data_IF_142752291478
#
_entry.id   IF_142752291478
#
_cell.length_a   1.000
_cell.length_b   1.000
_cell.length_c   1.000
_cell.angle_alpha   90.00
_cell.angle_beta   90.00
_cell.angle_gamma   90.00
#
_symmetry.space_group_name_H-M   'P 1'
#
loop_
_entity.id
_entity.type
_entity.pdbx_description
1 polymer ?
#
# COMPACT_ATOMS: atom_id res chain seq x y z
N UNK A 1 -6.84 25.01 5.72
CA UNK A 1 -5.42 25.27 5.89
C UNK A 1 -5.27 23.65 6.99
N UNK A 2 -5.81 23.57 8.26
CA UNK A 2 -4.61 22.62 8.94
C UNK A 2 -5.47 21.12 8.60
N UNK A 3 -6.69 20.50 7.37
CA UNK A 3 -6.84 19.48 7.02
C UNK A 3 -5.82 18.63 5.96
N UNK A 4 -5.38 19.97 5.43
CA UNK A 4 -4.20 19.59 4.50
C UNK A 4 -2.75 18.84 5.26
N UNK A 5 -2.41 19.66 5.91
CA UNK A 5 -1.33 19.27 6.82
C UNK A 5 -1.35 18.05 7.67
N UNK A 6 -2.46 17.69 8.14
CA UNK A 6 -3.10 16.66 8.88
C UNK A 6 -3.12 15.25 7.58
N UNK A 7 -3.45 15.30 6.51
CA UNK A 7 -3.57 14.11 5.31
C UNK A 7 -2.28 14.02 5.08
N UNK A 8 -1.27 15.00 4.96
CA UNK A 8 0.01 15.20 3.86
C UNK A 8 0.88 14.03 5.31
N UNK A 9 0.52 14.72 6.53
CA UNK A 9 1.44 14.07 7.76
C UNK A 9 0.57 12.70 7.99
N UNK A 10 -0.35 11.97 7.80
CA UNK A 10 -0.64 10.70 7.76
C UNK A 10 -0.15 9.81 6.78
N UNK A 11 -0.18 10.58 5.30
CA UNK A 11 -0.18 9.88 3.63
C UNK A 11 1.42 9.34 4.67
N UNK A 12 2.27 10.68 5.00
CA UNK A 12 3.85 10.24 5.00
C UNK A 12 4.02 8.93 6.28
N UNK A 13 3.11 9.28 6.95
CA UNK A 13 3.27 8.01 8.41
C UNK A 13 3.49 6.94 7.93
N UNK A 14 2.10 6.72 6.76
CA UNK A 14 1.44 5.55 6.27
C UNK A 14 2.61 4.81 5.10
N UNK A 15 3.07 6.04 4.61
CA UNK A 15 4.68 5.64 3.37
C UNK A 15 5.99 5.41 4.07
N UNK A 16 6.00 5.92 5.33
CA UNK A 16 7.21 4.93 6.24
C UNK A 16 7.40 3.86 7.11
N UNK A 17 5.52 3.42 6.89
CA UNK A 17 5.38 2.55 7.30
C UNK A 17 5.70 1.12 6.45
N UNK A 18 5.48 1.93 5.13
CA UNK A 18 5.34 0.71 4.10
C UNK A 18 7.32 0.30 3.51
N UNK A 19 7.67 1.84 3.98
CA UNK A 19 9.22 1.35 3.88
C UNK A 19 9.52 0.30 5.05
N UNK A 20 9.32 0.24 5.76
CA UNK A 20 9.69 -0.52 6.87
C UNK A 20 9.07 -1.92 6.56
N UNK A 21 8.04 -1.99 5.98
CA UNK A 21 7.16 -3.33 5.31
C UNK A 21 8.32 -3.75 4.27
N UNK A 22 8.70 -2.76 3.27
CA UNK A 22 9.45 -3.24 1.99
C UNK A 22 10.75 -3.56 2.75
N UNK A 23 11.74 -2.75 3.32
CA UNK A 23 13.04 -3.47 4.06
C UNK A 23 13.02 -4.70 4.59
N UNK A 24 11.99 -4.78 5.09
CA UNK A 24 11.68 -6.04 5.70
C UNK A 24 11.78 -7.85 4.94
N UNK A 25 10.91 -7.20 3.65
CA UNK A 25 10.56 -8.61 2.43
C UNK A 25 11.85 -8.44 1.70
N UNK A 26 12.56 -6.81 1.78
CA UNK A 26 14.38 -7.22 0.60
C UNK A 26 15.51 -7.55 2.01
N UNK A 27 15.05 -6.90 3.26
CA UNK A 27 16.66 -7.76 3.47
C UNK A 27 16.47 -8.94 4.81
N UNK A 28 15.01 -9.58 5.28
CA UNK A 28 14.84 -10.51 6.26
C UNK A 28 13.64 -10.71 5.59
N UNK A 29 13.04 -11.53 4.57
CA UNK A 29 11.69 -11.96 4.09
C UNK A 29 11.28 -12.79 4.76
N UNK A 30 11.60 -13.78 5.48
CA UNK A 30 11.36 -14.38 6.61
C UNK A 30 10.21 -13.74 7.49
N UNK A 31 11.44 -12.81 8.19
CA UNK A 31 10.69 -12.07 9.07
C UNK A 31 9.11 -11.19 8.45
N UNK A 32 9.23 -10.39 7.46
CA UNK A 32 8.38 -9.92 6.85
C UNK A 32 7.03 -10.66 6.16
N UNK A 33 7.48 -11.91 5.90
CA UNK A 33 6.14 -12.99 5.24
C UNK A 33 5.53 -13.62 6.58
N UNK A 34 6.11 -13.80 7.77
CA UNK A 34 5.64 -14.19 8.56
C UNK A 34 4.26 -12.80 9.08
N UNK A 35 4.99 -11.68 9.33
CA UNK A 35 3.13 -11.02 9.35
C UNK A 35 2.33 -10.68 8.45
N UNK A 36 2.63 -11.36 7.66
CA UNK A 36 1.51 -11.47 6.41
C UNK A 36 0.88 -12.80 6.79
N UNK A 37 1.62 -13.85 7.12
CA UNK A 37 0.56 -15.28 7.19
C UNK A 37 1.53 -16.38 5.81
N UNK A 38 2.25 -15.70 5.47
CA UNK A 38 3.26 -16.14 3.90
C UNK A 38 4.10 -16.70 4.50
N UNK A 39 4.22 -17.96 3.66
CA UNK A 39 5.66 -18.77 3.78
C UNK A 39 6.13 -19.58 2.17
N UNK A 40 6.91 -19.48 1.66
CA UNK A 40 7.47 -20.28 0.85
C UNK A 40 8.14 -22.14 0.93
N UNK A 41 7.57 -22.56 0.01
CA UNK A 41 7.89 -23.77 0.10
C UNK A 41 9.20 -24.30 -0.98
N UNK A 42 10.00 -23.68 -1.40
CA UNK A 42 11.43 -23.67 -2.49
C UNK A 42 11.69 -22.23 -2.45
N UNK A 43 13.28 -22.31 -2.87
CA UNK A 43 13.88 -21.00 -2.95
C UNK A 43 13.35 -20.28 -4.01
N UNK A 44 12.53 -20.39 -5.00
CA UNK A 44 12.11 -19.50 -5.87
C UNK A 44 11.08 -18.84 -5.52
N UNK A 45 10.11 -19.15 -4.23
CA UNK A 45 9.45 -18.94 -3.76
C UNK A 45 9.73 -17.69 -2.89
N UNK A 46 10.53 -18.15 -1.93
CA UNK A 46 11.22 -16.98 -1.09
C UNK A 46 12.14 -15.95 -2.43
N UNK A 47 12.32 -16.13 -3.50
CA UNK A 47 12.85 -15.00 -4.25
C UNK A 47 11.25 -14.10 -4.80
N UNK A 48 10.71 -14.68 -4.94
CA UNK A 48 8.85 -13.88 -5.49
C UNK A 48 8.71 -13.27 -4.12
N UNK A 49 9.20 -13.47 -3.12
CA UNK A 49 8.78 -12.98 -1.40
C UNK A 49 9.23 -11.83 -1.70
N UNK A 50 10.93 -12.04 -1.56
CA UNK A 50 11.70 -10.90 -1.63
C UNK A 50 11.43 -9.80 -2.82
N UNK A 51 11.13 -10.18 -3.70
CA UNK A 51 11.05 -9.07 -5.12
C UNK A 51 10.01 -8.88 -5.03
N UNK A 52 8.46 -9.39 -5.21
CA UNK A 52 7.61 -8.78 -5.37
C UNK A 52 6.43 -7.92 -3.94
N UNK A 53 7.01 -8.22 -3.10
CA UNK A 53 6.49 -7.50 -1.74
C UNK A 53 7.36 -6.75 -1.76
N UNK A 54 8.34 -6.28 -2.02
CA UNK A 54 9.63 -5.32 -1.69
C UNK A 54 8.80 -4.09 -2.50
N UNK A 55 8.43 -4.69 -4.62
CA UNK A 55 8.31 -3.93 -5.03
C UNK A 55 6.75 -3.61 -5.00
N UNK A 56 5.71 -3.86 -4.21
CA UNK A 56 3.96 -3.28 -3.89
C UNK A 56 4.56 -2.75 -3.07
N UNK A 57 5.33 -3.00 -1.64
CA UNK A 57 5.45 -2.06 -0.33
C UNK A 57 6.38 -0.52 -0.51
N UNK A 58 7.64 -0.85 -0.99
CA UNK A 58 8.71 -0.47 -2.00
C UNK A 58 8.22 0.84 -2.81
N UNK A 59 7.27 0.86 -4.09
CA UNK A 59 6.85 1.77 -4.83
C UNK A 59 5.64 2.65 -4.19
N UNK A 60 4.57 1.39 -3.85
CA UNK A 60 3.73 2.44 -2.66
C UNK A 60 4.49 3.34 -2.01
N UNK A 61 5.45 3.27 -0.88
CA UNK A 61 6.37 3.93 -0.09
C UNK A 61 6.69 5.23 -0.79
N UNK A 62 7.17 4.69 -2.03
CA UNK A 62 8.28 6.22 -2.91
C UNK A 62 7.07 6.71 -3.45
N UNK A 63 6.11 6.63 -3.66
CA UNK A 63 5.10 6.95 -4.48
C UNK A 63 3.75 8.01 -3.55
N UNK A 64 3.80 7.60 -2.24
CA UNK A 64 2.95 8.22 -0.90
C UNK A 64 4.55 9.20 -0.22
N UNK A 65 5.47 9.00 -0.18
CA UNK A 65 6.41 9.89 0.49
C UNK A 65 7.02 10.93 -0.41
N UNK A 66 6.79 10.97 -2.24
CA UNK A 66 7.09 11.64 -3.36
C UNK A 66 5.63 12.58 -3.22
N UNK A 67 4.75 12.03 -3.49
CA UNK A 67 3.51 12.26 -3.54
C UNK A 67 3.38 13.22 -2.54
N UNK A 68 3.27 13.48 -1.01
CA UNK A 68 3.02 13.77 0.14
C UNK A 68 4.16 15.21 -0.08
N UNK A 69 5.59 14.89 -0.39
CA UNK A 69 6.12 16.17 -0.31
C UNK A 69 5.94 17.07 -1.37
N UNK A 70 5.66 16.45 -2.99
CA UNK A 70 5.45 17.25 -3.30
C UNK A 70 3.80 17.97 -4.13
N UNK A 71 3.34 17.56 -2.81
CA UNK A 71 1.78 18.14 -2.92
C UNK A 71 0.93 17.37 -4.26
N UNK A 72 1.39 16.33 -4.93
CA UNK A 72 1.30 15.92 -6.01
C UNK A 72 0.36 14.95 -6.00
N UNK A 73 -1.16 14.63 -5.78
CA UNK A 73 -2.53 13.95 -5.66
C UNK A 73 -2.01 13.28 -6.79
N UNK A 74 -1.89 12.82 -8.03
CA UNK A 74 -2.02 12.16 -9.05
C UNK A 74 -0.94 10.53 -8.70
N UNK A 75 0.47 11.17 -8.03
CA UNK A 75 1.31 10.35 -7.11
C UNK A 75 0.45 9.36 -6.70
N UNK A 76 -0.49 9.36 -5.83
CA UNK A 76 -1.61 8.96 -4.78
C UNK A 76 -2.32 7.92 -5.20
N UNK A 77 -2.91 8.17 -6.37
CA UNK A 77 -3.16 6.66 -7.49
C UNK A 77 -2.59 5.69 -7.21
N UNK A 78 -0.97 5.34 -7.43
CA UNK A 78 -0.70 3.81 -7.27
C UNK A 78 -0.80 3.58 -6.54
N UNK A 79 -0.54 3.96 -4.99
CA UNK A 79 -0.23 3.23 -4.06
C UNK A 79 -1.98 3.19 -3.78
N UNK A 80 -2.83 3.80 -4.08
CA UNK A 80 -4.62 3.74 -3.75
C UNK A 80 -4.81 2.52 -4.57
N UNK A 81 -4.13 2.56 -5.71
CA UNK A 81 -4.78 1.45 -6.85
C UNK A 81 -4.49 -0.43 -6.11
N UNK A 82 -2.85 0.41 -5.78
CA UNK A 82 -2.35 -1.08 -5.37
C UNK A 82 -3.17 -1.48 -3.96
N UNK A 83 -2.97 -0.86 -2.89
CA UNK A 83 -3.73 -1.24 -1.98
C UNK A 83 -5.32 -1.50 -2.19
N UNK A 84 -6.20 -0.82 -2.63
CA UNK A 84 -7.53 -1.18 -3.36
C UNK A 84 -7.64 -2.50 -4.50
N UNK A 85 -6.85 -3.27 -4.92
CA UNK A 85 -6.59 -4.03 -5.62
C UNK A 85 -6.24 -5.35 -4.56
N UNK A 86 -5.17 -5.49 -3.75
CA UNK A 86 -4.94 -6.06 -2.32
C UNK A 86 -6.44 -6.55 -1.86
N UNK A 87 -7.34 -5.27 -1.31
CA UNK A 87 -8.50 -5.60 -0.72
C UNK A 87 -9.37 -6.06 -1.56
N UNK A 88 -9.39 -5.72 -2.74
CA UNK A 88 -10.99 -6.63 -3.17
C UNK A 88 -10.25 -8.21 -3.66
N UNK A 89 -8.70 -8.49 -3.70
CA UNK A 89 -8.24 -9.54 -3.16
C UNK A 89 -9.00 -10.48 -2.12
N UNK A 90 -8.64 -9.90 -0.77
CA UNK A 90 -9.07 -10.19 0.37
C UNK A 90 -10.31 -10.57 0.45
N UNK A 91 -11.02 -9.71 -0.32
CA UNK A 91 -12.58 -9.45 -0.30
C UNK A 91 -13.13 -11.23 -0.78
N UNK A 92 -12.38 -11.02 -1.57
CA UNK A 92 -12.67 -12.21 -2.95
C UNK A 92 -12.19 -13.50 -2.22
N UNK A 93 -11.19 -13.49 -1.34
CA UNK A 93 -10.66 -14.91 -0.41
C UNK A 93 -11.62 -15.03 0.63
N UNK A 94 -12.36 -13.84 1.55
CA UNK A 94 -12.80 -13.98 2.25
C UNK A 94 -14.31 -14.38 2.36
N UNK A 95 -14.79 -14.43 0.89
CA UNK A 95 -15.95 -14.61 0.29
C UNK A 95 -16.08 -16.32 -0.09
N UNK A 96 -15.06 -16.50 -0.74
CA UNK A 96 -14.96 -17.82 -1.12
C UNK A 96 -14.26 -19.07 -0.55
N UNK A 97 -13.38 -18.19 0.57
CA UNK A 97 -12.69 -19.15 1.37
C UNK A 97 -13.31 -19.35 3.38
N UNK A 98 -14.43 -18.13 3.33
CA UNK A 98 -14.41 -17.94 4.59
C UNK A 98 -13.78 -16.82 5.49
N UNK A 99 -13.40 -16.99 6.85
CA UNK A 99 -12.96 -15.95 7.72
C UNK A 99 -11.41 -17.10 8.20
N UNK A 100 -10.81 -16.49 8.52
CA UNK A 100 -9.71 -17.57 9.50
C UNK A 100 -9.20 -16.03 10.69
N UNK A 101 -8.36 -16.77 11.55
CA UNK A 101 -8.06 -16.02 12.33
C UNK A 101 -6.94 -14.89 11.90
N UNK A 102 -7.20 -13.58 12.55
CA UNK A 102 -6.61 -12.84 11.52
C UNK A 102 -6.89 -11.62 10.60
N UNK A 103 -7.80 -12.58 10.12
CA UNK A 103 -8.12 -11.82 8.41
C UNK A 103 -8.48 -10.28 8.54
N UNK A 104 -8.84 -10.17 9.46
CA UNK A 104 -9.10 -8.84 9.14
C UNK A 104 -8.07 -7.63 9.38
N UNK A 105 -7.22 -7.96 10.00
CA UNK A 105 -5.88 -7.01 10.18
C UNK A 105 -5.22 -6.42 8.80
N UNK A 106 -5.42 -7.21 8.13
CA UNK A 106 -4.45 -7.00 6.69
C UNK A 106 -5.52 -6.15 5.85
N UNK A 107 -6.98 -6.35 5.91
CA UNK A 107 -8.19 -5.37 5.32
C UNK A 107 -8.19 -4.19 5.91
N UNK A 108 -8.51 -4.07 7.59
CA UNK A 108 -7.80 -2.89 7.68
C UNK A 108 -7.07 -1.83 7.31
N UNK A 109 -5.92 -2.76 7.39
CA UNK A 109 -5.08 -2.05 6.38
C UNK A 109 -4.55 -1.19 5.28
N UNK A 110 -5.37 -2.26 4.53
CA UNK A 110 -5.76 -1.88 3.13
C UNK A 110 -6.78 -0.94 2.93
N UNK A 111 -7.95 -0.79 3.53
CA UNK A 111 -9.06 -0.34 3.52
C UNK A 111 -8.53 1.37 3.99
N UNK A 112 -7.38 1.44 5.24
CA UNK A 112 -6.90 2.63 5.61
C UNK A 112 -6.02 3.50 4.51
N UNK A 113 -4.99 2.42 3.85
CA UNK A 113 -4.77 3.24 2.60
C UNK A 113 -5.70 3.71 1.37
N UNK A 114 -6.73 2.92 1.27
CA UNK A 114 -7.38 3.24 -0.05
C UNK A 114 -8.29 4.69 0.50
N UNK A 115 -8.85 4.43 1.54
CA UNK A 115 -9.78 5.68 1.92
C UNK A 115 -8.75 7.05 2.35
N UNK A 116 -7.39 6.86 3.15
CA UNK A 116 -6.88 7.70 3.32
C UNK A 116 -5.66 8.35 2.09
N UNK A 117 -5.86 7.72 0.54
CA UNK A 117 -4.75 7.72 -0.45
C UNK A 117 -5.65 8.59 -1.07
N UNK A 118 -7.50 8.22 -1.16
CA UNK A 118 -8.39 8.50 -2.28
C UNK A 118 -8.71 10.20 -1.09
N UNK A 119 -9.01 10.24 -0.03
CA UNK A 119 -9.05 11.49 0.75
C UNK A 119 -8.04 12.48 0.37
N UNK A 120 -6.70 12.22 0.40
CA UNK A 120 -5.91 13.52 0.03
C UNK A 120 -5.58 13.24 -1.63
N UNK A 121 -5.76 12.52 -2.49
CA UNK A 121 -5.97 12.74 -3.35
C UNK A 121 -6.78 13.47 -4.56
N UNK A 122 -8.12 13.63 -3.87
CA UNK A 122 -9.06 14.51 -3.68
C UNK A 122 -8.75 15.88 -2.73
N UNK A 123 -8.03 16.23 -1.98
CA UNK A 123 -7.74 17.70 -1.71
C UNK A 123 -6.24 18.22 -1.81
N UNK A 124 -5.65 17.31 -1.97
CA UNK A 124 -3.87 17.67 -2.77
C UNK A 124 -4.09 18.09 -4.24
N UNK A 125 -3.00 19.21 -4.93
CA UNK A 125 -3.15 19.41 -5.98
C UNK A 125 -3.20 17.84 -6.96
N UNK A 126 -3.96 18.08 -7.98
CA UNK A 126 -4.37 16.75 -9.08
C UNK A 126 -4.48 17.26 -10.54
N UNK A 127 -4.13 16.34 -11.33
CA UNK A 127 -4.51 16.94 -12.75
C UNK A 127 -5.87 16.34 -12.51
N UNK A 128 -6.47 16.43 -13.61
CA UNK A 128 -8.30 15.86 -14.05
C UNK A 128 -7.33 14.63 -14.93
N UNK A 129 -7.89 13.45 -14.76
CA UNK A 129 -7.45 11.85 -15.75
C UNK A 129 -7.80 12.36 -17.15
N UNK A 130 -8.90 13.35 -17.76
CA UNK A 130 -9.00 13.74 -18.86
C UNK A 130 -7.80 15.25 -19.24
N UNK A 131 -6.89 15.00 -18.32
CA UNK A 131 -5.75 15.63 -18.86
C UNK A 131 -4.58 15.72 -19.32
N UNK A 132 -4.60 13.97 -18.81
CA UNK A 132 -3.26 13.58 -18.24
C UNK A 132 -3.37 12.38 -20.15
N UNK A 133 -4.42 12.21 -20.65
CA UNK A 133 -4.28 11.53 -22.05
C UNK A 133 -4.56 12.36 -23.45
N UNK A 134 -4.74 13.78 -23.10
CA UNK A 134 -4.23 14.55 -24.57
C UNK A 134 -3.26 15.31 -24.49
#
# INVERSE_FOLDING_TARGET
>A
MPIRFALTALVFLLGLFDVFMAASFLFTPHAGASILGVSAAVPAGWATIRADFTAFFGVAALCMMVGAWRRNGDLLLVPGLLFGVALIGRALDLALAGAYPGWAQPMAVEALHVILLGAAWRILPHHRVGELAG
#
